data_IF_658515003014
#
_entry.id   IF_658515003014
#
_cell.length_a   1.000
_cell.length_b   1.000
_cell.length_c   1.000
_cell.angle_alpha   90.00
_cell.angle_beta   90.00
_cell.angle_gamma   90.00
#
_symmetry.space_group_name_H-M   'P 1'
#
loop_
_entity.id
_entity.type
_entity.pdbx_description
1 polymer ?
#
# COMPACT_ATOMS: atom_id res chain seq x y z
N UNK A 1 2.72 -48.30 -49.02
CA UNK A 1 2.41 -49.16 -47.83
C UNK A 1 3.73 -49.83 -47.91
N UNK A 2 4.94 -50.15 -47.18
CA UNK A 2 5.56 -48.36 -46.17
C UNK A 2 6.87 -48.91 -46.58
N UNK A 3 7.58 -47.53 -46.13
CA UNK A 3 8.78 -47.22 -46.42
C UNK A 3 10.27 -47.33 -46.00
N UNK A 4 11.41 -47.44 -46.24
CA UNK A 4 12.87 -47.58 -45.82
C UNK A 4 13.22 -46.99 -44.65
N UNK A 5 13.75 -47.41 -43.66
CA UNK A 5 15.26 -46.97 -43.10
C UNK A 5 15.77 -46.02 -42.84
N UNK A 6 16.25 -45.99 -41.38
CA UNK A 6 17.23 -45.74 -40.51
C UNK A 6 18.22 -44.26 -41.20
N UNK A 7 18.10 -43.42 -40.59
CA UNK A 7 19.71 -43.18 -39.36
C UNK A 7 20.18 -42.20 -38.91
N UNK A 8 21.35 -42.22 -37.81
CA UNK A 8 21.19 -41.51 -36.27
C UNK A 8 21.92 -40.47 -36.53
N UNK A 9 22.24 -40.04 -35.42
CA UNK A 9 22.41 -38.79 -34.52
C UNK A 9 21.75 -37.25 -33.87
N UNK A 10 22.07 -36.89 -33.06
CA UNK A 10 23.50 -36.78 -31.81
C UNK A 10 22.87 -35.73 -30.61
N UNK A 11 23.84 -35.64 -29.72
CA UNK A 11 23.14 -35.28 -28.34
C UNK A 11 23.03 -33.94 -28.41
N UNK A 12 22.29 -33.57 -27.28
CA UNK A 12 22.19 -31.88 -26.76
C UNK A 12 21.12 -32.25 -25.76
N UNK A 13 21.83 -32.21 -24.60
CA UNK A 13 20.43 -31.89 -23.22
C UNK A 13 20.72 -31.03 -22.88
N UNK A 14 19.37 -30.15 -23.53
CA UNK A 14 18.60 -29.02 -23.14
C UNK A 14 18.17 -29.20 -21.52
N UNK A 15 19.15 -28.63 -20.82
CA UNK A 15 18.33 -28.49 -18.93
C UNK A 15 17.36 -27.75 -19.14
N UNK A 16 16.13 -28.88 -18.66
CA UNK A 16 14.68 -28.47 -18.05
C UNK A 16 14.75 -28.03 -16.90
N UNK A 17 14.94 -26.76 -17.23
CA UNK A 17 14.84 -25.36 -16.32
C UNK A 17 13.46 -25.25 -15.62
N UNK A 18 13.06 -25.66 -14.53
CA UNK A 18 11.98 -26.01 -13.74
C UNK A 18 11.34 -24.51 -13.76
N UNK A 19 10.35 -23.96 -14.67
CA UNK A 19 9.34 -23.03 -14.76
C UNK A 19 7.91 -23.72 -13.93
N UNK A 20 8.34 -22.69 -12.39
CA UNK A 20 7.61 -22.63 -11.24
C UNK A 20 6.52 -21.62 -11.96
N UNK A 21 5.13 -22.67 -12.47
CA UNK A 21 3.92 -21.59 -12.77
C UNK A 21 3.29 -20.85 -11.99
N UNK A 22 3.69 -19.65 -11.89
CA UNK A 22 3.36 -18.25 -11.73
C UNK A 22 2.37 -18.13 -12.81
N UNK A 23 1.10 -17.02 -12.64
CA UNK A 23 -0.30 -16.78 -13.26
C UNK A 23 0.85 -16.31 -14.84
N UNK A 24 0.10 -16.58 -15.67
CA UNK A 24 0.93 -17.14 -17.42
C UNK A 24 0.76 -15.68 -17.63
N UNK A 25 2.11 -16.25 -18.87
CA UNK A 25 2.75 -14.29 -18.98
C UNK A 25 1.71 -14.04 -19.99
N UNK A 26 1.74 -12.15 -19.42
CA UNK A 26 1.24 -11.23 -20.92
C UNK A 26 2.33 -10.59 -21.68
N UNK A 27 2.39 -10.77 -23.36
CA UNK A 27 2.96 -9.78 -23.79
C UNK A 27 2.52 -8.51 -23.79
N UNK A 28 3.34 -7.84 -23.95
CA UNK A 28 3.48 -5.99 -24.31
C UNK A 28 2.71 -6.46 -25.46
N UNK A 29 1.45 -5.42 -25.81
CA UNK A 29 0.94 -5.14 -26.72
C UNK A 29 1.63 -4.70 -27.93
N UNK A 30 1.97 -4.81 -29.37
CA UNK A 30 2.61 -4.18 -30.35
C UNK A 30 1.99 -2.89 -30.41
N UNK A 31 2.76 -1.62 -30.55
CA UNK A 31 3.36 -0.80 -30.46
C UNK A 31 2.81 0.43 -29.04
N UNK A 32 2.65 -0.42 -28.01
CA UNK A 32 2.71 -0.21 -26.69
C UNK A 32 4.03 0.22 -26.00
N UNK A 33 4.86 1.49 -25.95
CA UNK A 33 6.09 1.19 -25.12
C UNK A 33 6.57 0.28 -24.42
N UNK A 34 7.55 -0.17 -24.28
CA UNK A 34 8.05 -1.37 -23.39
C UNK A 34 8.82 -0.96 -21.90
N UNK A 35 8.12 -1.33 -21.46
CA UNK A 35 8.47 -1.28 -19.94
C UNK A 35 10.08 -1.30 -19.59
N UNK A 36 10.34 -0.66 -18.55
CA UNK A 36 11.49 -1.09 -18.06
C UNK A 36 11.60 -1.24 -16.76
N UNK A 37 12.63 -2.26 -16.17
CA UNK A 37 12.61 -2.44 -14.83
C UNK A 37 14.52 -2.27 -14.37
N UNK A 38 14.85 -1.33 -13.35
CA UNK A 38 15.76 -1.73 -12.20
C UNK A 38 15.82 -1.77 -10.99
N UNK A 39 16.73 -2.23 -10.13
CA UNK A 39 16.62 -2.38 -8.61
C UNK A 39 18.20 -1.97 -8.39
N UNK A 40 17.91 -1.31 -7.24
CA UNK A 40 19.09 -1.25 -5.63
C UNK A 40 18.55 -1.64 -4.46
N UNK A 41 19.45 -2.72 -4.23
CA UNK A 41 19.48 -3.31 -3.26
C UNK A 41 20.54 -2.84 -2.03
N UNK A 42 19.99 -2.36 -0.89
CA UNK A 42 21.13 -1.64 -0.02
C UNK A 42 20.93 -2.50 1.52
N UNK A 43 22.05 -2.71 2.20
CA UNK A 43 22.11 -2.73 3.70
C UNK A 43 21.37 -1.71 4.51
N UNK A 44 20.32 -1.55 5.17
CA UNK A 44 19.22 -0.88 6.31
C UNK A 44 20.55 -0.62 7.51
N UNK A 45 21.16 0.68 7.74
CA UNK A 45 22.09 0.89 8.92
C UNK A 45 21.24 0.17 10.16
N UNK A 46 20.14 -0.12 10.89
CA UNK A 46 19.58 -0.44 11.69
C UNK A 46 19.80 -1.91 11.85
N UNK A 47 18.44 -2.73 10.77
CA UNK A 47 18.04 -3.77 10.57
C UNK A 47 17.71 -4.25 8.92
N UNK A 48 17.85 -4.99 8.29
CA UNK A 48 17.68 -5.94 7.03
C UNK A 48 18.00 -5.04 5.68
N UNK A 49 17.23 -5.06 4.44
CA UNK A 49 17.77 -4.40 3.58
C UNK A 49 16.40 -3.27 2.73
N UNK A 50 17.09 -2.45 2.27
CA UNK A 50 16.14 -1.22 1.65
C UNK A 50 16.58 -1.72 -0.15
N UNK A 51 15.15 -2.28 -0.40
CA UNK A 51 14.85 -2.11 -2.14
C UNK A 51 14.60 -0.77 -2.53
N UNK A 52 14.82 -0.52 -3.70
CA UNK A 52 14.87 1.31 -4.32
C UNK A 52 14.12 0.31 -6.35
N UNK A 53 13.00 0.14 -6.54
CA UNK A 53 12.48 -0.25 -7.80
C UNK A 53 12.35 0.98 -8.84
N UNK A 54 12.96 0.87 -9.72
CA UNK A 54 13.04 2.05 -10.92
C UNK A 54 12.58 1.46 -12.03
N UNK A 55 11.36 2.19 -12.37
CA UNK A 55 10.45 2.07 -13.59
C UNK A 55 10.50 2.72 -15.35
N UNK A 56 10.79 2.53 -16.15
CA UNK A 56 10.10 3.55 -17.53
C UNK A 56 8.98 2.77 -18.23
N UNK A 57 7.82 3.47 -18.34
CA UNK A 57 6.69 3.50 -19.23
C UNK A 57 6.17 2.07 -18.37
N UNK A 58 6.43 2.46 -17.29
CA UNK A 58 5.10 1.66 -16.35
C UNK A 58 4.31 2.38 -15.15
N UNK A 59 3.02 1.87 -15.36
CA UNK A 59 2.22 2.65 -13.84
C UNK A 59 1.65 1.75 -13.32
N UNK A 60 2.28 2.14 -12.23
CA UNK A 60 1.70 1.23 -10.46
C UNK A 60 0.74 1.72 -10.40
N UNK A 61 -0.11 0.86 -10.28
CA UNK A 61 -2.01 1.48 -9.98
C UNK A 61 -2.51 0.09 -9.40
N UNK A 62 -2.36 0.36 -7.39
CA UNK A 62 -2.48 -0.49 -6.62
C UNK A 62 -4.10 -0.74 -6.37
N UNK A 63 -4.69 0.27 -7.27
CA UNK A 63 -6.30 0.19 -7.55
C UNK A 63 -7.15 -0.53 -8.45
N UNK A 64 -6.53 -1.01 -9.17
CA UNK A 64 -6.60 -1.50 -10.40
C UNK A 64 -6.09 -2.97 -10.38
N UNK A 65 -5.18 -3.71 -8.83
CA UNK A 65 -4.74 -5.29 -8.81
C UNK A 65 -5.78 -5.82 -9.41
N UNK A 66 -5.45 -7.05 -9.55
CA UNK A 66 -6.68 -8.49 -9.39
C UNK A 66 -7.79 -7.93 -10.07
N UNK A 67 -8.09 -7.01 -11.76
CA UNK A 67 -8.29 -6.84 -12.58
C UNK A 67 -7.96 -6.85 -13.69
N UNK A 68 -8.70 -6.74 -15.11
CA UNK A 68 -8.45 -7.00 -15.88
C UNK A 68 -7.24 -6.08 -16.71
N UNK A 69 -6.14 -6.48 -17.62
CA UNK A 69 -5.16 -6.17 -17.86
C UNK A 69 -5.07 -4.66 -18.56
N UNK A 70 -4.78 -3.49 -17.84
CA UNK A 70 -4.23 -2.35 -18.90
C UNK A 70 -3.03 -2.43 -19.48
N UNK A 71 -3.06 -1.97 -20.53
CA UNK A 71 -1.22 -1.68 -21.05
C UNK A 71 -0.56 -0.75 -20.68
N UNK A 72 0.30 -0.95 -20.18
CA UNK A 72 1.50 -0.71 -18.82
C UNK A 72 0.64 -0.31 -17.90
N UNK A 73 0.13 -0.37 -17.44
CA UNK A 73 -0.74 -0.68 -15.90
C UNK A 73 -0.46 -2.13 -15.24
N UNK A 74 -0.04 -1.64 -13.92
CA UNK A 74 0.20 -2.62 -13.04
C UNK A 74 0.34 -2.79 -11.78
N UNK A 75 1.55 -4.01 -11.14
CA UNK A 75 2.13 -3.93 -10.04
C UNK A 75 3.61 -4.90 -10.30
N UNK A 76 4.34 -4.80 -9.04
CA UNK A 76 5.32 -5.70 -9.10
C UNK A 76 5.06 -7.17 -7.92
N UNK A 77 5.70 -7.37 -8.51
CA UNK A 77 6.24 -9.26 -7.18
C UNK A 77 7.65 -8.91 -7.22
N UNK A 78 7.98 -9.11 -5.70
CA UNK A 78 9.26 -9.53 -5.44
C UNK A 78 9.43 -10.80 -4.69
N UNK A 79 10.54 -10.89 -5.16
CA UNK A 79 11.18 -12.55 -4.51
C UNK A 79 12.11 -12.75 -4.32
N UNK A 80 12.45 -13.30 -2.98
CA UNK A 80 14.26 -13.54 -2.16
C UNK A 80 13.98 -14.97 -2.80
N UNK A 81 15.38 -15.80 -3.08
CA UNK A 81 15.77 -16.87 -3.51
C UNK A 81 14.81 -17.62 -3.97
N UNK A 82 13.93 -17.13 -5.41
CA UNK A 82 12.94 -17.62 -6.04
C UNK A 82 11.95 -17.75 -5.35
N UNK A 83 11.43 -17.61 -3.63
CA UNK A 83 10.29 -17.37 -3.08
C UNK A 83 9.55 -16.08 -2.86
N UNK A 84 8.09 -15.89 -3.39
CA UNK A 84 7.28 -14.89 -3.63
C UNK A 84 7.60 -14.21 -1.99
N UNK A 85 7.55 -12.98 -1.59
CA UNK A 85 7.98 -12.36 -0.95
C UNK A 85 6.89 -11.48 -0.44
N UNK A 86 6.47 -10.65 -1.49
CA UNK A 86 5.53 -9.75 -1.31
C UNK A 86 4.93 -9.14 -3.01
N UNK A 87 4.20 -8.42 -2.72
CA UNK A 87 3.19 -7.16 -3.89
C UNK A 87 4.14 -6.56 -3.43
N UNK A 88 4.37 -5.05 -4.79
CA UNK A 88 4.84 -3.94 -4.43
C UNK A 88 3.81 -3.22 -4.94
N UNK A 89 3.79 -1.73 -4.31
CA UNK A 89 2.88 -0.80 -4.79
C UNK A 89 3.61 0.32 -5.08
N UNK A 90 5.24 0.51 -5.13
CA UNK A 90 5.94 1.83 -5.04
C UNK A 90 7.29 1.28 -4.94
N UNK A 91 8.13 2.09 -5.25
CA UNK A 91 9.64 2.54 -5.58
C UNK A 91 10.34 1.81 -4.51
N UNK A 92 9.22 2.12 -3.35
CA UNK A 92 10.71 1.50 -1.76
C UNK A 92 9.99 0.50 -0.99
N UNK A 93 10.71 -0.36 -0.90
CA UNK A 93 10.51 -1.35 0.12
C UNK A 93 11.27 -1.89 1.08
N UNK A 94 11.20 -2.21 2.47
CA UNK A 94 11.82 -2.89 3.35
C UNK A 94 11.47 -4.58 3.13
N UNK A 95 12.97 -5.37 2.85
CA UNK A 95 12.83 -6.61 2.62
C UNK A 95 13.08 -7.32 4.51
N UNK A 96 13.27 -6.04 5.14
CA UNK A 96 13.80 -6.94 6.66
C UNK A 96 15.09 -7.68 6.65
N UNK A 97 15.46 -8.46 7.57
CA UNK A 97 16.33 -9.21 8.10
C UNK A 97 16.39 -10.61 7.18
N UNK A 98 17.78 -11.05 6.61
CA UNK A 98 17.72 -11.96 6.14
C UNK A 98 18.95 -12.87 6.88
N UNK A 99 19.01 -14.29 6.45
CA UNK A 99 20.08 -14.88 7.38
C UNK A 99 21.28 -14.66 6.19
N UNK A 100 22.20 -15.18 7.30
CA UNK A 100 23.50 -15.22 6.79
C UNK A 100 23.89 -15.67 5.52
N UNK A 101 24.20 -15.14 4.61
CA UNK A 101 24.27 -16.09 2.87
C UNK A 101 24.64 -14.62 1.81
N UNK A 102 24.67 -15.66 0.54
CA UNK A 102 24.36 -15.03 -0.57
C UNK A 102 22.70 -15.05 -0.82
N UNK A 103 21.74 -14.04 -1.38
CA UNK A 103 20.02 -13.90 -1.43
C UNK A 103 20.20 -13.48 -2.93
N UNK A 104 19.53 -13.89 -3.64
CA UNK A 104 19.00 -13.44 -4.72
C UNK A 104 17.84 -12.64 -4.71
N UNK A 105 17.77 -11.46 -5.01
CA UNK A 105 16.64 -10.51 -4.84
C UNK A 105 15.97 -9.97 -6.36
N UNK A 106 14.89 -10.63 -6.76
CA UNK A 106 14.28 -10.61 -7.72
C UNK A 106 12.99 -9.60 -8.09
N UNK A 107 13.11 -8.49 -9.20
CA UNK A 107 11.47 -7.92 -8.95
C UNK A 107 10.83 -8.23 -10.08
N UNK A 108 9.75 -8.06 -10.44
CA UNK A 108 8.95 -8.86 -12.10
C UNK A 108 7.81 -7.51 -11.91
N UNK A 109 7.46 -7.03 -13.42
CA UNK A 109 6.91 -6.09 -13.55
C UNK A 109 5.34 -7.19 -13.40
N UNK A 110 4.58 -6.76 -13.10
CA UNK A 110 2.87 -7.71 -13.46
C UNK A 110 1.83 -6.75 -14.10
N UNK A 111 1.11 -7.16 -14.56
CA UNK A 111 0.21 -6.80 -15.09
C UNK A 111 -0.98 -7.03 -13.72
N UNK A 112 -2.44 -6.08 -14.22
CA UNK A 112 -3.42 -5.99 -13.50
C UNK A 112 -3.81 -7.02 -12.80
N UNK A 113 -4.08 -8.13 -13.36
CA UNK A 113 -4.26 -9.41 -13.35
C UNK A 113 -3.39 -10.76 -12.75
N UNK A 114 -2.09 -10.15 -12.11
CA UNK A 114 -1.30 -10.82 -12.13
C UNK A 114 0.03 -11.63 -13.21
N UNK A 115 -0.54 -11.44 -14.06
CA UNK A 115 0.11 -11.75 -15.53
C UNK A 115 1.27 -11.58 -15.18
N UNK A 116 2.78 -11.98 -15.79
CA UNK A 116 3.84 -11.70 -15.66
C UNK A 116 4.12 -10.58 -17.07
N UNK A 117 4.66 -10.08 -17.21
CA UNK A 117 4.42 -8.91 -18.27
C UNK A 117 5.65 -9.49 -18.96
N UNK A 118 5.58 -9.88 -20.55
CA UNK A 118 6.94 -10.20 -21.19
C UNK A 118 6.66 -9.34 -22.21
N UNK A 119 8.49 -9.68 -23.16
CA UNK A 119 8.41 -9.28 -24.70
C UNK A 119 9.15 -10.31 -25.63
N UNK A 120 8.72 -10.65 -26.53
CA UNK A 120 8.95 -12.02 -26.92
C UNK A 120 9.00 -13.14 -26.14
N UNK A 121 8.39 -13.78 -25.00
CA UNK A 121 8.73 -14.48 -24.20
C UNK A 121 9.91 -14.53 -22.85
N UNK A 122 10.10 -13.10 -23.08
CA UNK A 122 10.67 -12.80 -22.02
C UNK A 122 10.21 -12.12 -21.13
N UNK A 123 10.16 -12.69 -19.55
CA UNK A 123 9.82 -11.62 -18.74
C UNK A 123 11.05 -10.19 -17.86
N UNK A 124 9.30 -9.18 -18.43
CA UNK A 124 10.62 -8.11 -17.79
C UNK A 124 10.41 -8.22 -16.29
N UNK A 125 11.37 -8.04 -15.56
CA UNK A 125 12.32 -8.72 -14.51
C UNK A 125 13.74 -8.07 -14.09
N UNK A 126 13.90 -7.39 -13.37
CA UNK A 126 15.29 -7.09 -12.72
C UNK A 126 15.82 -7.86 -11.32
N UNK A 127 17.01 -8.81 -11.30
CA UNK A 127 17.76 -9.35 -10.32
C UNK A 127 18.91 -8.86 -9.69
N UNK A 128 19.02 -8.65 -8.59
CA UNK A 128 20.38 -8.04 -7.45
C UNK A 128 20.78 -9.58 -6.71
N UNK A 129 22.44 -9.35 -6.12
CA UNK A 129 22.56 -10.68 -5.69
C UNK A 129 23.46 -10.01 -4.99
N UNK A 130 22.91 -9.97 -3.33
CA UNK A 130 23.48 -9.39 -2.34
C UNK A 130 23.91 -10.84 -1.01
N UNK A 131 24.94 -10.11 -0.31
CA UNK A 131 25.43 -11.16 0.87
C UNK A 131 25.49 -10.54 2.33
N UNK A 132 24.46 -11.21 2.84
CA UNK A 132 24.31 -10.90 4.42
C UNK A 132 25.08 -11.76 4.97
N UNK A 133 25.61 -10.61 5.85
CA UNK A 133 26.62 -11.21 6.43
C UNK A 133 26.29 -11.95 8.23
N UNK A 134 26.78 -12.49 8.78
CA UNK A 134 26.99 -13.29 10.15
C UNK A 134 27.54 -12.27 10.86
N UNK A 135 26.37 -11.25 11.10
CA UNK A 135 26.45 -9.92 12.36
C UNK A 135 26.81 -10.70 13.38
N UNK A 136 27.74 -11.52 13.95
CA UNK A 136 27.83 -11.75 15.65
C UNK A 136 27.59 -10.69 16.23
N UNK A 137 26.04 -11.14 17.10
CA UNK A 137 25.69 -10.57 18.22
C UNK A 137 25.58 -9.28 18.08
N UNK A 138 25.32 -8.71 16.97
CA UNK A 138 25.04 -6.89 16.98
C UNK A 138 23.10 -7.35 16.88
N UNK A 139 22.42 -7.94 18.10
CA UNK A 139 21.23 -7.95 18.28
C UNK A 139 21.37 -6.15 18.94
N UNK A 140 21.44 -5.01 17.90
CA UNK A 140 21.00 -3.81 18.60
C UNK A 140 19.59 -4.03 18.70
N UNK A 141 19.20 -4.61 20.08
CA UNK A 141 17.77 -4.07 20.62
C UNK A 141 17.48 -2.63 20.11
N UNK A 142 16.33 -2.41 19.54
CA UNK A 142 15.69 -0.94 19.30
C UNK A 142 15.78 0.05 20.97
N UNK A 143 16.48 0.43 21.14
CA UNK A 143 16.86 1.23 21.83
C UNK A 143 15.52 1.94 21.67
N UNK A 144 14.41 2.08 22.58
CA UNK A 144 13.48 3.07 22.26
C UNK A 144 13.80 4.13 21.92
N UNK A 145 13.73 5.02 21.06
CA UNK A 145 14.24 6.24 20.45
C UNK A 145 13.12 7.10 21.21
N UNK A 146 13.62 8.03 22.55
CA UNK A 146 12.41 8.82 23.19
C UNK A 146 11.35 9.35 22.15
N UNK A 147 10.00 9.39 22.23
CA UNK A 147 9.01 9.92 21.17
C UNK A 147 9.49 11.02 20.86
N UNK A 148 9.21 11.76 19.86
CA UNK A 148 9.77 13.36 19.36
C UNK A 148 8.42 13.62 18.98
N UNK A 149 8.30 15.15 19.64
CA UNK A 149 7.59 15.79 19.40
C UNK A 149 7.18 16.81 17.61
N UNK A 150 6.29 16.43 17.12
CA UNK A 150 5.88 16.98 15.66
C UNK A 150 6.11 18.52 15.78
N UNK A 151 6.76 19.39 14.55
CA UNK A 151 6.51 21.04 14.54
C UNK A 151 4.68 21.10 14.13
N UNK A 152 4.23 22.41 13.87
CA UNK A 152 3.00 22.63 13.51
C UNK A 152 3.21 22.74 12.06
N UNK A 153 2.14 22.81 11.24
CA UNK A 153 1.11 22.15 11.08
C UNK A 153 1.84 20.45 11.61
N UNK A 154 0.48 19.80 12.51
CA UNK A 154 0.82 18.47 13.08
C UNK A 154 0.17 17.76 11.95
N UNK A 155 1.33 16.88 12.02
CA UNK A 155 1.04 15.18 10.81
C UNK A 155 -0.24 14.64 11.58
N UNK A 156 -0.77 14.26 10.57
CA UNK A 156 -1.52 12.81 10.55
C UNK A 156 -1.11 11.59 9.92
N UNK A 157 -1.77 10.66 9.98
CA UNK A 157 -1.98 9.28 9.06
C UNK A 157 -3.70 8.81 8.89
N UNK A 158 -3.81 8.96 7.66
CA UNK A 158 -5.26 8.01 7.31
C UNK A 158 -4.44 6.85 7.20
N UNK A 159 -5.68 5.71 7.45
CA UNK A 159 -5.49 4.34 7.27
C UNK A 159 -6.71 3.72 6.60
N UNK A 160 -6.49 2.68 5.68
CA UNK A 160 -7.92 2.28 4.54
C UNK A 160 -6.94 0.82 4.58
N UNK A 161 -8.00 -0.10 4.95
CA UNK A 161 -7.62 -1.40 4.13
C UNK A 161 -8.73 -1.72 3.08
N UNK A 162 -8.10 -2.16 1.86
CA UNK A 162 -8.71 -2.66 0.18
C UNK A 162 -8.42 -3.93 0.55
N UNK A 163 -10.14 -4.74 0.35
CA UNK A 163 -10.20 -6.07 0.18
C UNK A 163 -9.11 -6.51 -1.22
N UNK A 164 -8.46 -7.42 -1.21
CA UNK A 164 -7.89 -7.90 -2.98
C UNK A 164 -8.78 -8.88 -3.18
N UNK A 165 -9.13 -8.85 -4.43
CA UNK A 165 -9.97 -9.78 -4.86
C UNK A 165 -8.96 -11.60 -4.97
N UNK A 166 -7.79 -11.45 -5.71
CA UNK A 166 -7.10 -12.36 -5.75
C UNK A 166 -6.20 -12.89 -3.98
N UNK A 167 -7.04 -12.35 -3.26
CA UNK A 167 -6.67 -12.64 -1.71
C UNK A 167 -5.89 -11.80 -1.14
N UNK A 168 -6.49 -11.31 0.37
CA UNK A 168 -5.34 -10.36 1.23
C UNK A 168 -6.05 -9.58 0.86
N UNK A 169 -5.45 -8.50 1.78
CA UNK A 169 -5.35 -6.91 1.82
C UNK A 169 -4.50 -6.03 1.59
N UNK A 170 -4.94 -4.76 0.82
CA UNK A 170 -3.66 -3.70 0.23
C UNK A 170 -4.44 -2.81 1.67
N UNK A 171 -2.85 -2.53 2.51
CA UNK A 171 -2.97 -1.51 3.51
C UNK A 171 -2.84 -0.05 2.69
N UNK A 172 -3.27 0.71 2.76
CA UNK A 172 -3.65 2.20 1.69
C UNK A 172 -3.82 3.02 3.22
N UNK A 173 -1.99 3.75 3.38
CA UNK A 173 -1.96 4.74 4.43
C UNK A 173 -1.01 5.96 3.97
N UNK A 174 -1.88 7.18 4.52
CA UNK A 174 -1.81 8.44 3.28
C UNK A 174 -1.44 9.54 4.52
N UNK A 175 -0.10 9.73 4.87
CA UNK A 175 0.13 10.99 5.69
C UNK A 175 -0.25 12.22 5.33
N UNK A 176 -0.50 12.91 6.11
CA UNK A 176 -0.77 14.42 5.80
C UNK A 176 0.50 15.00 6.83
N UNK A 177 1.11 16.61 6.25
CA UNK A 177 2.15 16.81 6.85
C UNK A 177 3.17 16.72 7.15
N UNK A 178 3.51 15.16 6.52
CA UNK A 178 4.62 14.62 6.27
C UNK A 178 5.34 13.84 4.99
N UNK A 179 6.64 13.71 5.19
CA UNK A 179 7.35 13.69 3.92
C UNK A 179 7.80 11.80 3.91
N UNK A 180 6.59 10.99 3.35
CA UNK A 180 8.00 9.62 3.43
C UNK A 180 9.18 9.83 2.84
N UNK A 181 10.28 9.54 3.06
CA UNK A 181 11.80 9.58 3.34
C UNK A 181 12.82 8.47 3.26
N UNK A 182 12.34 7.07 2.35
CA UNK A 182 12.53 5.99 2.62
C UNK A 182 14.54 6.28 2.40
N UNK A 183 14.81 7.15 1.60
CA UNK A 183 16.41 7.55 0.93
C UNK A 183 16.86 7.52 2.11
N UNK A 184 16.28 8.50 2.87
CA UNK A 184 16.69 8.45 4.54
C UNK A 184 16.13 8.12 5.90
N UNK A 185 15.75 6.71 5.44
CA UNK A 185 15.46 5.60 6.73
C UNK A 185 16.97 5.34 7.45
N UNK A 186 16.60 4.87 8.52
CA UNK A 186 17.71 4.96 9.27
C UNK A 186 18.89 5.51 9.49
N UNK A 187 18.63 7.10 8.81
CA UNK A 187 19.32 8.01 9.04
C UNK A 187 19.27 8.94 10.42
N UNK A 188 19.82 10.49 10.32
CA UNK A 188 19.92 11.18 11.18
C UNK A 188 18.07 11.82 10.80
N UNK A 189 17.62 12.17 12.32
CA UNK A 189 16.14 13.32 12.09
C UNK A 189 16.25 14.34 11.54
N UNK A 190 15.18 14.33 10.15
CA UNK A 190 14.93 15.58 10.28
C UNK A 190 13.35 15.80 10.13
N UNK A 191 13.38 16.71 10.87
CA UNK A 191 11.78 17.56 10.84
C UNK A 191 10.61 17.68 9.70
N UNK A 192 9.13 16.73 10.01
CA UNK A 192 8.43 16.34 8.92
C UNK A 192 8.66 15.29 8.36
N UNK A 193 10.04 14.73 8.29
CA UNK A 193 9.71 13.41 7.27
C UNK A 193 10.08 11.76 8.08
N UNK A 194 10.08 11.12 7.44
CA UNK A 194 10.76 10.02 8.26
C UNK A 194 9.83 8.33 7.33
N UNK A 195 9.23 7.53 8.10
CA UNK A 195 8.64 6.29 7.73
C UNK A 195 7.87 5.92 8.27
N UNK A 196 6.59 4.76 7.83
CA UNK A 196 6.13 4.18 8.87
C UNK A 196 6.31 2.86 8.89
N UNK A 197 5.90 2.61 10.25
CA UNK A 197 5.79 1.07 10.83
C UNK A 197 4.10 0.89 11.14
N UNK A 198 4.17 -0.47 10.31
CA UNK A 198 2.95 -1.51 10.47
C UNK A 198 3.07 -2.19 11.36
N UNK A 199 2.03 -2.24 12.45
CA UNK A 199 1.75 -3.42 13.14
C UNK A 199 0.41 -4.14 13.58
N UNK A 200 0.58 -5.32 14.17
CA UNK A 200 -0.86 -6.21 13.86
C UNK A 200 -0.65 -6.66 15.34
N UNK A 201 -2.16 -6.56 16.12
CA UNK A 201 -2.24 -6.55 17.36
C UNK A 201 -1.11 -6.22 18.69
N UNK A 202 -0.31 -4.99 18.38
CA UNK A 202 0.58 -4.49 18.95
C UNK A 202 2.13 -5.10 18.68
N UNK A 203 2.20 -5.57 17.62
CA UNK A 203 3.56 -6.28 16.95
C UNK A 203 3.85 -6.10 15.76
N UNK A 204 4.64 -4.98 15.48
CA UNK A 204 5.22 -4.54 14.88
C UNK A 204 5.81 -5.72 13.48
N UNK A 205 5.23 -5.45 12.80
CA UNK A 205 5.54 -6.79 11.47
C UNK A 205 5.73 -5.79 10.12
N UNK A 206 5.86 -4.70 9.83
CA UNK A 206 6.48 -4.30 8.94
C UNK A 206 6.93 -2.65 9.17
N UNK A 207 8.07 -2.28 7.51
CA UNK A 207 8.37 -0.60 7.64
C UNK A 207 7.62 -0.21 6.44
N UNK A 208 7.19 0.67 6.32
CA UNK A 208 5.94 1.03 5.18
C UNK A 208 7.08 2.32 4.75
N UNK A 209 6.75 2.09 3.33
CA UNK A 209 7.81 3.12 2.55
C UNK A 209 7.02 4.32 1.67
N UNK A 210 5.89 3.88 1.26
CA UNK A 210 4.79 4.12 0.40
C UNK A 210 3.38 4.25 1.10
N UNK A 211 2.83 4.86 0.51
CA UNK A 211 0.95 4.84 0.48
C UNK A 211 0.46 3.36 0.55
N UNK A 212 1.04 2.81 0.16
CA UNK A 212 0.32 1.06 -0.43
C UNK A 212 1.13 0.04 0.09
N UNK A 213 0.80 -0.74 0.72
CA UNK A 213 1.33 -1.76 1.13
C UNK A 213 0.65 -3.26 1.15
N UNK A 214 1.43 -4.09 0.92
CA UNK A 214 0.91 -5.41 0.41
C UNK A 214 0.59 -6.38 2.19
N UNK A 215 -0.21 -6.24 3.09
CA UNK A 215 -0.57 -6.83 4.44
C UNK A 215 -0.12 -8.16 3.88
N UNK A 216 0.55 -9.09 4.83
CA UNK A 216 0.96 -10.15 5.49
C UNK A 216 -0.27 -11.16 5.58
N UNK A 217 -0.22 -12.29 5.06
CA UNK A 217 -1.29 -13.13 5.22
C UNK A 217 -1.45 -12.95 6.91
N UNK A 218 -2.99 -12.69 7.35
CA UNK A 218 -3.48 -13.23 8.29
C UNK A 218 -4.45 -14.46 9.01
N UNK A 219 -4.50 -14.92 9.92
CA UNK A 219 -5.01 -15.98 10.22
C UNK A 219 -6.66 -15.32 10.64
N UNK A 220 -7.65 -16.26 10.24
CA UNK A 220 -8.89 -15.92 11.07
C UNK A 220 -8.91 -15.82 12.04
N UNK A 221 -10.18 -14.39 12.57
CA UNK A 221 -10.28 -13.86 13.66
C UNK A 221 -10.16 -12.18 13.33
N UNK A 222 -10.11 -11.83 14.69
CA UNK A 222 -10.28 -9.90 14.51
C UNK A 222 -8.54 -9.72 15.10
N UNK A 223 -8.47 -8.59 14.48
CA UNK A 223 -7.15 -7.96 14.29
C UNK A 223 -7.18 -6.48 14.20
N UNK A 224 -6.08 -6.25 14.96
CA UNK A 224 -5.88 -4.93 15.42
C UNK A 224 -4.95 -4.44 14.49
N UNK A 225 -4.84 -3.23 13.27
CA UNK A 225 -3.39 -2.91 12.05
C UNK A 225 -3.76 -1.39 12.59
N UNK A 226 -2.34 -1.34 13.32
CA UNK A 226 -1.74 0.14 13.46
C UNK A 226 -0.78 0.39 12.45
N UNK A 227 -1.08 2.39 12.31
CA UNK A 227 0.46 2.65 11.04
C UNK A 227 0.72 3.85 12.19
N UNK A 228 1.93 3.48 12.58
CA UNK A 228 2.17 4.60 13.43
C UNK A 228 3.77 5.49 12.63
N UNK A 229 3.89 6.84 12.29
CA UNK A 229 4.16 7.72 11.99
C UNK A 229 5.74 7.82 12.48
N UNK A 230 6.78 7.30 12.06
CA UNK A 230 8.40 7.36 12.45
C UNK A 230 8.93 8.08 11.80
N UNK A 231 10.39 8.69 12.80
CA UNK A 231 11.22 9.82 12.78
C UNK A 231 12.18 9.04 11.64
N UNK A 232 12.93 9.31 10.85
CA UNK A 232 14.08 8.72 10.44
C UNK A 232 14.69 8.47 10.97
N UNK A 233 15.09 8.33 12.30
CA UNK A 233 15.82 7.28 12.95
C UNK A 233 14.87 6.13 14.31
N UNK A 234 14.08 6.25 13.48
CA UNK A 234 12.79 5.09 14.35
C UNK A 234 12.09 5.68 15.30
N UNK A 235 12.10 6.92 16.27
CA UNK A 235 11.65 7.62 17.07
C UNK A 235 10.34 7.60 16.54
N UNK A 236 9.18 7.50 17.86
CA UNK A 236 7.79 7.62 17.61
C UNK A 236 7.84 9.17 17.18
N UNK A 237 6.52 9.73 16.24
CA UNK A 237 6.58 10.76 16.42
C UNK A 237 5.36 11.17 17.05
N UNK A 238 4.88 11.94 18.20
CA UNK A 238 4.09 12.70 18.88
C UNK A 238 3.58 14.14 18.51
N UNK A 239 2.12 14.36 18.67
CA UNK A 239 1.62 15.48 18.45
C UNK A 239 0.76 15.71 19.66
N UNK A 240 1.02 17.18 20.39
CA UNK A 240 0.56 17.16 21.59
C UNK A 240 0.62 16.37 22.82
N UNK A 241 1.44 15.35 23.14
CA UNK A 241 2.33 14.46 23.71
C UNK A 241 1.15 13.42 23.04
N UNK A 242 0.54 12.95 22.03
CA UNK A 242 0.16 11.41 22.09
C UNK A 242 1.09 10.81 20.95
N UNK A 243 1.07 9.63 20.67
CA UNK A 243 1.62 9.24 18.98
C UNK A 243 0.80 9.27 17.86
N UNK A 244 1.23 9.47 16.67
CA UNK A 244 0.39 10.17 15.41
C UNK A 244 0.66 8.65 14.68
N UNK A 245 -0.55 8.13 15.01
CA UNK A 245 -1.13 7.05 14.53
C UNK A 245 -2.00 6.36 14.29
N UNK A 246 -2.59 5.89 13.73
CA UNK A 246 -4.05 5.49 13.07
C UNK A 246 -4.30 3.78 13.38
N UNK A 247 -5.33 3.39 14.19
CA UNK A 247 -5.80 1.72 14.56
C UNK A 247 -6.95 1.87 13.85
N UNK A 248 -7.25 0.19 13.34
CA UNK A 248 -8.56 -0.08 12.46
C UNK A 248 -8.51 -1.57 13.19
N UNK A 249 -10.01 -1.72 13.08
CA UNK A 249 -9.98 -3.56 13.23
C UNK A 249 -10.48 -4.02 11.74
N UNK A 250 -9.79 -5.27 12.02
CA UNK A 250 -9.99 -5.86 10.97
C UNK A 250 -10.39 -7.34 11.42
N UNK A 251 -11.67 -7.94 10.54
CA UNK A 251 -12.01 -9.20 10.58
C UNK A 251 -11.90 -9.78 9.30
N UNK A 252 -11.00 -11.36 9.77
CA UNK A 252 -10.70 -12.13 8.52
C UNK A 252 -11.50 -13.34 8.79
N UNK A 253 -12.23 -13.89 8.11
CA UNK A 253 -12.88 -15.20 8.11
C UNK A 253 -12.04 -16.52 7.83
N UNK A 254 -12.63 -17.76 8.07
CA UNK A 254 -11.92 -18.46 7.34
C UNK A 254 -11.62 -19.30 6.16
N UNK A 255 -12.62 -18.08 5.40
CA UNK A 255 -12.14 -18.53 4.00
C UNK A 255 -11.56 -17.28 3.74
N UNK A 256 -11.52 -16.25 4.14
CA UNK A 256 -10.34 -15.31 3.47
C UNK A 256 -8.93 -15.69 4.16
N UNK A 257 -8.80 -16.49 5.30
CA UNK A 257 -7.67 -17.07 5.79
C UNK A 257 -6.87 -18.24 5.06
N UNK A 258 -7.46 -18.70 4.39
CA UNK A 258 -7.89 -19.99 3.48
C UNK A 258 -7.03 -19.64 1.91
N UNK A 259 -7.86 -18.54 1.59
CA UNK A 259 -7.35 -18.14 -0.16
C UNK A 259 -5.99 -17.08 0.04
N UNK A 260 -5.61 -17.37 0.78
CA UNK A 260 -4.42 -16.96 1.76
C UNK A 260 -3.08 -17.76 1.08
N UNK A 261 -3.37 -19.17 1.37
CA UNK A 261 -2.71 -20.16 1.41
C UNK A 261 -2.99 -21.19 0.13
N UNK A 262 -3.63 -20.59 -0.89
CA UNK A 262 -3.22 -21.02 -2.22
C UNK A 262 -3.00 -20.17 -3.21
N UNK A 263 -1.47 -19.73 -3.36
CA UNK A 263 -1.02 -18.62 -4.40
C UNK A 263 -1.51 -19.62 -5.39
N UNK A 264 -2.28 -19.17 -6.44
CA UNK A 264 -2.62 -19.92 -7.66
C UNK A 264 -4.20 -19.38 -8.46
N UNK A 265 -4.43 -17.92 -8.93
CA UNK A 265 -4.80 -17.77 -10.10
C UNK A 265 -6.63 -17.39 -9.57
N UNK A 266 -6.55 -16.12 -9.73
CA UNK A 266 -8.16 -15.17 -9.95
C UNK A 266 -8.29 -15.07 -11.22
N UNK A 267 -9.91 -15.23 -11.96
CA UNK A 267 -10.76 -15.00 -13.08
C UNK A 267 -11.68 -13.79 -12.50
N UNK A 268 -11.31 -12.67 -13.04
CA UNK A 268 -12.06 -11.78 -12.64
C UNK A 268 -13.80 -11.49 -13.07
N UNK A 269 -14.34 -10.92 -12.17
CA UNK A 269 -15.44 -10.03 -13.04
C UNK A 269 -15.64 -8.75 -12.78
N UNK A 270 -16.00 -7.62 -13.49
CA UNK A 270 -15.71 -6.39 -13.12
C UNK A 270 -16.61 -5.22 -13.29
N UNK A 271 -16.58 -3.89 -12.88
CA UNK A 271 -17.36 -3.14 -13.88
C UNK A 271 -16.43 -1.58 -13.56
N UNK A 272 -16.26 -1.13 -14.69
CA UNK A 272 -15.06 0.47 -15.00
C UNK A 272 -15.58 1.74 -14.38
N UNK A 273 -14.10 2.50 -13.80
CA UNK A 273 -14.24 3.45 -13.65
C UNK A 273 -12.54 4.44 -13.78
N UNK A 274 -12.41 5.21 -14.45
CA UNK A 274 -11.45 6.11 -15.07
C UNK A 274 -10.50 6.42 -13.95
N UNK A 275 -8.93 6.11 -14.08
CA UNK A 275 -8.06 7.40 -14.00
C UNK A 275 -6.61 6.89 -13.76
N UNK A 276 -5.73 7.88 -14.76
CA UNK A 276 -4.09 8.39 -15.18
C UNK A 276 -3.20 7.99 -13.75
N UNK A 277 -2.34 7.97 -13.63
CA UNK A 277 -1.08 8.04 -13.91
C UNK A 277 0.02 7.74 -13.04
N UNK A 278 0.78 7.44 -13.24
CA UNK A 278 2.19 6.35 -12.19
C UNK A 278 2.84 7.29 -11.28
N UNK A 279 3.19 6.96 -10.06
CA UNK A 279 4.54 7.22 -9.16
C UNK A 279 4.43 8.32 -8.56
N UNK A 280 3.48 9.54 -8.17
CA UNK A 280 2.93 10.09 -7.12
C UNK A 280 1.93 9.76 -6.52
N UNK A 281 1.56 10.35 -5.49
CA UNK A 281 0.18 9.81 -4.60
C UNK A 281 -0.85 9.83 -5.57
N UNK A 282 -1.86 8.97 -5.83
CA UNK A 282 -3.00 9.55 -6.67
C UNK A 282 -3.05 10.92 -6.80
N UNK A 283 -4.33 11.16 -7.87
CA UNK A 283 -4.90 12.52 -7.18
C UNK A 283 -5.49 12.56 -5.63
N UNK A 284 -6.02 11.82 -5.68
CA UNK A 284 -6.95 11.12 -4.20
C UNK A 284 -5.69 11.51 -3.09
N UNK A 285 -4.51 10.84 -3.11
CA UNK A 285 -3.87 10.26 -2.10
C UNK A 285 -3.11 11.71 -1.98
N UNK A 286 -2.70 12.72 -2.88
CA UNK A 286 -2.12 13.71 -3.03
C UNK A 286 -3.49 15.17 -2.53
N UNK A 287 -4.64 14.93 -2.56
CA UNK A 287 -5.68 15.46 -1.92
C UNK A 287 -5.55 15.23 -0.48
N UNK A 288 -5.66 13.76 -0.05
CA UNK A 288 -5.88 13.94 1.05
C UNK A 288 -3.95 14.11 1.59
N UNK A 289 -2.97 14.42 1.16
CA UNK A 289 -1.82 14.76 2.05
C UNK A 289 -1.40 15.98 1.80
N UNK A 290 -2.08 16.75 0.83
CA UNK A 290 -2.25 18.34 0.53
C UNK A 290 -3.71 18.84 1.60
N UNK A 291 -3.91 17.83 2.23
CA UNK A 291 -5.35 18.18 3.27
C UNK A 291 -4.38 19.28 4.41
N UNK A 292 -4.69 20.39 4.47
CA UNK A 292 -3.94 21.23 5.99
C UNK A 292 -4.89 20.89 6.88
N UNK A 293 -5.98 20.11 7.01
CA UNK A 293 -6.82 20.03 7.93
C UNK A 293 -7.09 18.46 7.82
N UNK A 294 -7.50 17.37 8.86
CA UNK A 294 -7.90 16.37 8.79
C UNK A 294 -8.91 16.29 9.94
N UNK A 295 -10.81 15.81 9.89
CA UNK A 295 -11.74 16.03 10.37
C UNK A 295 -12.12 14.55 10.74
N UNK A 296 -11.85 13.90 11.90
CA UNK A 296 -12.31 12.63 12.18
C UNK A 296 -13.78 12.90 13.10
N UNK A 297 -14.51 12.15 12.83
CA UNK A 297 -15.70 11.46 13.24
C UNK A 297 -15.89 10.34 13.32
N UNK A 298 -16.30 9.81 14.53
CA UNK A 298 -16.87 8.08 14.82
C UNK A 298 -18.34 8.04 15.29
N UNK A 299 -18.84 7.33 14.69
CA UNK A 299 -20.32 7.18 14.72
C UNK A 299 -20.54 5.77 15.28
N UNK A 300 -21.64 5.74 16.12
CA UNK A 300 -21.80 4.44 17.15
C UNK A 300 -23.34 4.56 17.37
N UNK A 301 -23.99 3.65 17.00
CA UNK A 301 -25.34 3.38 16.89
C UNK A 301 -26.04 4.74 15.55
N UNK A 302 -25.47 5.07 14.92
CA UNK A 302 -25.80 5.65 13.67
C UNK A 302 -25.76 7.44 14.11
N UNK A 303 -24.90 7.83 15.28
CA UNK A 303 -25.05 9.05 16.08
C UNK A 303 -23.21 9.13 16.31
N UNK A 304 -22.70 10.51 15.90
CA UNK A 304 -21.41 11.16 15.72
C UNK A 304 -21.11 10.69 17.65
N UNK A 305 -19.92 10.27 17.98
CA UNK A 305 -19.71 10.45 19.13
C UNK A 305 -18.98 11.88 19.75
N UNK A 306 -19.28 12.30 20.51
CA UNK A 306 -19.24 13.58 21.43
C UNK A 306 -20.34 14.36 20.57
N UNK A 307 -21.54 14.21 20.00
CA UNK A 307 -22.20 14.59 19.27
C UNK A 307 -21.97 15.55 18.04
N UNK A 308 -23.09 16.40 17.42
CA UNK A 308 -22.28 16.83 16.06
C UNK A 308 -21.74 18.30 16.16
N UNK A 309 -20.13 18.27 15.96
CA UNK A 309 -19.55 19.24 16.34
C UNK A 309 -19.40 20.31 15.05
N UNK A 310 -19.26 21.49 14.97
CA UNK A 310 -18.88 22.75 14.08
C UNK A 310 -18.12 22.99 14.17
N UNK A 311 -17.09 22.77 12.75
CA UNK A 311 -15.75 22.48 12.60
C UNK A 311 -15.47 23.95 11.58
N UNK A 312 -14.43 24.28 11.91
CA UNK A 312 -14.02 25.88 11.28
C UNK A 312 -12.67 25.31 10.09
N UNK A 313 -13.29 25.42 8.67
CA UNK A 313 -12.21 25.44 7.52
C UNK A 313 -12.31 26.44 7.00
N UNK A 314 -10.50 27.30 6.54
CA UNK A 314 -10.37 28.01 5.63
C UNK A 314 -10.97 27.76 4.40
N UNK A 315 -11.74 28.94 3.92
CA UNK A 315 -11.66 28.92 2.76
C UNK A 315 -10.84 28.82 1.57
N UNK A 316 -11.04 28.03 0.52
CA UNK A 316 -9.70 27.07 -0.03
C UNK A 316 -8.69 26.52 0.47
N UNK A 317 -9.01 25.93 1.31
CA UNK A 317 -8.04 24.90 2.03
C UNK A 317 -8.34 23.46 1.56
N UNK A 318 -7.60 22.54 1.37
CA UNK A 318 -7.95 21.12 0.65
C UNK A 318 -8.09 20.38 2.28
N UNK A 319 -9.33 19.54 2.72
CA UNK A 319 -9.50 19.01 3.92
C UNK A 319 -9.86 17.96 3.80
N UNK A 320 -9.18 16.75 4.55
CA UNK A 320 -9.67 15.33 4.52
C UNK A 320 -10.87 15.27 5.46
N UNK A 321 -11.73 14.14 5.12
CA UNK A 321 -12.66 13.52 6.15
C UNK A 321 -12.63 12.47 6.22
N UNK A 322 -12.73 11.92 7.49
CA UNK A 322 -12.45 10.40 8.55
C UNK A 322 -13.68 10.28 8.51
N UNK A 323 -14.67 9.24 8.29
CA UNK A 323 -15.56 8.76 9.22
C UNK A 323 -15.61 7.10 9.31
N UNK A 324 -15.39 6.97 10.78
CA UNK A 324 -15.95 5.56 11.36
C UNK A 324 -16.85 5.10 11.30
N UNK A 325 -17.53 4.28 11.00
CA UNK A 325 -19.28 3.65 11.81
C UNK A 325 -19.47 2.54 12.10
N UNK A 326 -20.12 1.97 13.12
CA UNK A 326 -20.77 1.01 13.20
C UNK A 326 -21.82 0.42 12.68
N UNK A 327 -22.02 1.55 12.02
CA UNK A 327 -23.47 0.81 10.76
C UNK A 327 -22.68 0.84 9.34
N UNK A 328 -23.41 0.36 8.62
CA UNK A 328 -23.59 0.80 7.02
C UNK A 328 -24.75 1.65 6.69
N UNK A 329 -23.41 2.69 5.96
CA UNK A 329 -24.22 3.88 5.07
C UNK A 329 -23.39 4.89 4.08
N UNK A 330 -23.82 5.39 3.43
CA UNK A 330 -23.47 6.76 2.77
C UNK A 330 -22.75 8.08 3.35
N UNK A 331 -21.85 8.49 3.91
CA UNK A 331 -21.57 9.95 4.63
C UNK A 331 -22.26 11.16 2.80
N UNK A 332 -22.60 11.97 3.13
CA UNK A 332 -22.51 12.87 2.01
C UNK A 332 -22.42 14.29 2.68
N UNK A 333 -21.83 14.54 1.71
CA UNK A 333 -21.62 16.39 2.04
C UNK A 333 -22.08 17.04 1.13
N UNK A 334 -23.39 18.16 2.04
CA UNK A 334 -23.44 18.74 0.99
C UNK A 334 -23.20 19.78 0.38
N UNK A 335 -23.67 20.45 -0.80
CA UNK A 335 -22.59 21.58 -1.10
C UNK A 335 -21.82 20.96 -1.85
N UNK A 336 -21.16 20.21 -1.85
CA UNK A 336 -20.19 19.54 -2.78
C UNK A 336 -20.61 18.27 -3.53
N UNK A 337 -21.51 17.87 -3.25
CA UNK A 337 -22.05 16.41 -4.02
C UNK A 337 -21.30 15.43 -3.62
N UNK A 338 -20.43 15.33 -2.25
CA UNK A 338 -19.72 13.96 -2.44
C UNK A 338 -20.85 13.05 -1.69
N UNK A 339 -20.80 11.59 -2.46
CA UNK A 339 -21.37 10.74 -1.18
C UNK A 339 -20.23 9.76 -1.17
N UNK A 340 -20.22 8.88 -0.37
CA UNK A 340 -18.74 7.95 0.17
C UNK A 340 -19.68 6.78 1.17
N UNK A 341 -19.40 5.59 0.75
CA UNK A 341 -19.88 4.59 1.63
C UNK A 341 -19.31 4.63 2.72
N UNK A 342 -19.55 4.26 4.06
CA UNK A 342 -19.01 3.74 5.64
C UNK A 342 -19.58 2.27 5.82
N UNK A 343 -19.10 1.63 6.72
CA UNK A 343 -19.36 0.16 7.37
C UNK A 343 -18.32 0.12 8.59
N UNK A 344 -19.07 -0.94 9.38
CA UNK A 344 -17.92 -1.56 10.37
C UNK A 344 -17.12 -2.18 9.30
N UNK A 345 -15.96 -1.38 10.15
CA UNK A 345 -14.26 -2.14 9.48
C UNK A 345 -14.10 -1.59 8.39
N UNK A 346 -14.58 -0.81 7.45
CA UNK A 346 -14.66 -0.03 6.27
C UNK A 346 -15.08 1.91 6.57
N UNK A 347 -14.08 2.48 7.14
CA UNK A 347 -14.26 3.91 7.33
C UNK A 347 -14.54 4.87 5.88
N UNK A 348 -14.88 5.80 5.92
CA UNK A 348 -15.38 6.60 4.63
C UNK A 348 -14.24 7.59 4.92
N UNK A 349 -13.00 7.87 3.56
CA UNK A 349 -12.23 8.43 3.67
C UNK A 349 -12.37 9.65 2.50
N UNK A 350 -12.03 10.71 2.49
CA UNK A 350 -11.72 11.29 1.33
C UNK A 350 -11.10 12.79 1.66
N UNK A 351 -10.63 13.63 0.82
CA UNK A 351 -9.96 14.93 0.55
C UNK A 351 -11.12 15.67 0.10
N UNK A 352 -11.24 17.32 -0.24
CA UNK A 352 -12.23 17.73 -1.45
C UNK A 352 -11.42 19.17 -0.86
N UNK A 353 -11.54 20.19 -1.62
CA UNK A 353 -11.11 21.68 -1.78
C UNK A 353 -12.40 22.35 -1.06
N UNK A 354 -12.35 23.61 -0.11
CA UNK A 354 -13.35 23.79 0.62
C UNK A 354 -13.49 25.28 -0.71
N UNK A 355 -13.41 25.15 -1.48
CA UNK A 355 -14.05 26.32 -2.60
C UNK A 355 -15.20 27.27 -2.14
N UNK A 356 -16.22 26.69 -1.68
CA UNK A 356 -17.77 27.41 -1.52
C UNK A 356 -17.55 27.84 0.05
N UNK A 357 -18.03 29.18 0.23
CA UNK A 357 -17.96 29.88 2.09
C UNK A 357 -19.53 29.31 1.98
N UNK A 358 -19.63 29.07 3.62
CA UNK A 358 -20.91 28.66 4.21
C UNK A 358 -20.89 27.83 5.18
N UNK A 359 -22.02 27.00 5.00
CA UNK A 359 -22.00 26.66 6.10
C UNK A 359 -22.48 24.97 5.72
N UNK A 360 -22.22 24.24 5.85
CA UNK A 360 -22.57 22.79 5.02
C UNK A 360 -22.71 21.43 5.91
N UNK A 361 -23.80 20.86 5.64
CA UNK A 361 -24.18 19.40 6.53
C UNK A 361 -23.05 18.44 6.14
N UNK A 362 -22.48 17.21 6.84
CA UNK A 362 -22.11 15.95 6.32
C UNK A 362 -23.00 15.23 6.86
N UNK A 363 -23.89 14.22 6.12
CA UNK A 363 -24.64 13.42 7.51
C UNK A 363 -24.21 12.21 6.78
N UNK A 364 -25.29 11.45 7.70
CA UNK A 364 -25.59 9.72 6.73
C UNK A 364 -26.72 9.80 5.67
N UNK A 365 -26.25 10.15 4.47
CA UNK A 365 -27.45 10.22 3.48
C UNK A 365 -28.79 9.26 3.68
N UNK A 366 -28.64 8.01 3.68
CA UNK A 366 -29.90 7.24 3.72
C UNK A 366 -31.07 7.78 5.53
N UNK A 367 -30.15 7.61 6.52
CA UNK A 367 -30.71 7.92 7.32
C UNK A 367 -31.35 9.33 8.03
N UNK A 368 -30.51 10.24 7.10
CA UNK A 368 -30.74 12.00 6.90
C UNK A 368 -29.80 12.79 8.48
N UNK A 369 -28.77 11.31 9.17
CA UNK A 369 -28.30 12.28 10.35
C UNK A 369 -26.66 12.88 10.36
N UNK A 370 -27.55 13.95 10.56
CA UNK A 370 -26.07 14.76 10.63
C UNK A 370 -24.69 14.07 11.39
N UNK A 371 -23.94 14.45 11.30
CA UNK A 371 -22.67 13.90 11.47
C UNK A 371 -21.83 15.24 12.58
N UNK A 372 -21.30 16.31 10.80
CA UNK A 372 -21.25 17.46 11.42
C UNK A 372 -21.34 18.62 10.57
N UNK A 373 -21.31 19.72 10.95
CA UNK A 373 -20.91 20.94 10.00
C UNK A 373 -19.90 21.90 9.32
N UNK A 374 -19.78 21.67 8.57
CA UNK A 374 -18.20 22.23 8.20
C UNK A 374 -18.75 24.25 8.10
N UNK A 375 -18.19 25.08 8.83
CA UNK A 375 -18.14 26.50 8.57
C UNK A 375 -17.00 27.03 7.68
N UNK A 376 -17.31 27.24 6.30
CA UNK A 376 -16.14 27.71 5.67
C UNK A 376 -16.18 28.61 5.34
N UNK A 377 -15.05 29.69 5.61
CA UNK A 377 -14.76 31.29 5.94
C UNK A 377 -13.72 32.08 5.46
#
# INVERSE_FOLDING_TARGET
MLASVACSGDDTSAANGSHHDHGGSIEVAEGVPVPTIAIEVTEDPVEGWNLRVLTTDFKIVPENVSTAPIDGEGHMHLYVDGEKMSRLYGEWHHIGPLAPGEHEVRVELSANDHSAMAVDGDIIDATDVIVAQDLDGHAMGHDHVEPREAPQPHPSVIVELVDDPAGGWSLHAVPSNFRLAPENASGAHVDGEGHMHLYVNGEKVARVYETWYQMPPLPAGTHEITVALQTNDHAPITAAGTTVETTITLEVSEDEATLLADGGGDGGHGDGGDHAMAGAPTQYDADIADAVQTIMVDVVGGAPVGGVQRVAVDLGSVVALMVTSDIAEEVHVHGYDILRAVSEGNPSHFAFTAEIPGVFEVEFEGSGRLLLQLEIS
#
